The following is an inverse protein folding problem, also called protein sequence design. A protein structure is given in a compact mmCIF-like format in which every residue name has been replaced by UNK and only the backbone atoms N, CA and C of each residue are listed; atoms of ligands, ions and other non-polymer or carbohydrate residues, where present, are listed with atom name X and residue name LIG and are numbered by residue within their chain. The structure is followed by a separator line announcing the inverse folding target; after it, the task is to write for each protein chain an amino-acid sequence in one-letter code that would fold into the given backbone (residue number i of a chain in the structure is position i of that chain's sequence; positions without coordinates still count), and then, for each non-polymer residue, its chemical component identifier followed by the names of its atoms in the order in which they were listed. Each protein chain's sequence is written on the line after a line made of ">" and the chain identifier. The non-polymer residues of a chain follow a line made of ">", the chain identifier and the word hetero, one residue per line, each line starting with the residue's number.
data_IF_264421463948
#
_entry.id   IF_264421463948
#
_cell.length_a   1.000
_cell.length_b   1.000
_cell.length_c   1.000
_cell.angle_alpha   90.00
_cell.angle_beta   90.00
_cell.angle_gamma   90.00
#
_symmetry.space_group_name_H-M   'P 1'
#
loop_
_entity.id
_entity.type
_entity.pdbx_description
1 polymer ?
#
# COMPACT_ATOMS: atom_id res chain seq x y z
N UNK A 1 -1.44 2.76 -4.13
CA UNK A 1 -2.19 2.93 -2.61
C UNK A 1 -1.49 2.07 -1.57
N UNK A 2 -1.58 2.74 -0.51
CA UNK A 2 -1.19 1.77 0.83
C UNK A 2 -2.58 1.43 1.57
N UNK A 3 -2.79 -0.03 1.66
CA UNK A 3 -4.33 -0.37 2.58
C UNK A 3 -3.39 -0.59 4.08
N UNK A 4 -2.75 -1.24 4.08
CA UNK A 4 -1.99 -1.52 5.20
C UNK A 4 -0.41 -0.62 5.83
N UNK A 5 -0.68 0.34 5.44
CA UNK A 5 0.29 1.13 5.32
C UNK A 5 1.69 1.18 5.07
N UNK A 6 2.73 1.42 6.07
CA UNK A 6 3.97 1.66 5.61
C UNK A 6 4.46 0.88 7.07
N UNK A 7 5.26 -0.62 6.96
CA UNK A 7 5.56 -1.37 7.92
C UNK A 7 7.04 -1.32 7.87
N UNK A 8 7.88 -0.99 8.79
CA UNK A 8 9.37 -1.41 8.79
C UNK A 8 10.29 -0.40 8.19
N UNK A 9 11.68 -0.56 8.32
CA UNK A 9 12.60 0.58 7.51
C UNK A 9 13.18 0.43 6.59
N UNK A 10 12.55 -0.54 5.93
CA UNK A 10 13.34 -0.88 4.70
C UNK A 10 12.83 -0.28 3.40
N UNK A 11 12.21 1.15 3.47
CA UNK A 11 12.25 1.51 2.47
C UNK A 11 13.04 3.30 2.29
N UNK A 12 14.55 2.80 1.69
CA UNK A 12 15.90 2.91 2.04
C UNK A 12 16.13 4.27 1.29
N UNK A 13 15.27 5.06 0.92
CA UNK A 13 15.36 6.35 0.16
C UNK A 13 13.61 7.80 0.76
N UNK A 14 13.06 7.03 0.86
CA UNK A 14 11.95 7.67 1.22
C UNK A 14 11.72 7.53 2.53
N UNK A 15 12.52 6.95 3.45
CA UNK A 15 12.25 6.73 5.90
C UNK A 15 12.60 8.04 5.86
N UNK A 16 14.21 8.52 5.12
CA UNK A 16 14.36 9.96 6.14
C UNK A 16 14.38 11.00 5.74
N UNK A 17 13.97 11.23 3.98
CA UNK A 17 12.86 12.19 3.61
C UNK A 17 11.43 12.45 4.18
N UNK A 18 10.60 10.92 3.81
CA UNK A 18 9.68 10.92 5.16
C UNK A 18 9.42 11.08 6.58
N UNK A 19 10.44 10.87 7.17
CA UNK A 19 10.33 10.94 8.46
C UNK A 19 10.73 12.46 8.99
N UNK A 20 11.90 13.35 8.03
CA UNK A 20 12.23 14.99 8.33
C UNK A 20 10.91 15.79 8.07
N UNK A 21 10.05 15.23 6.99
CA UNK A 21 8.36 15.52 6.25
C UNK A 21 7.14 15.34 7.68
N UNK A 22 7.56 14.17 8.30
CA UNK A 22 6.35 13.51 9.49
C UNK A 22 7.13 14.44 10.57
N UNK A 23 8.40 14.73 10.56
CA UNK A 23 8.80 15.55 11.99
C UNK A 23 8.49 17.26 12.03
N UNK A 24 8.30 17.81 10.96
CA UNK A 24 7.93 18.59 10.45
C UNK A 24 6.80 19.50 10.43
N UNK A 25 5.85 18.58 9.75
CA UNK A 25 4.71 18.81 9.59
C UNK A 25 3.70 18.83 10.09
N UNK A 26 4.10 17.85 11.72
CA UNK A 26 3.28 17.17 12.44
C UNK A 26 2.02 16.46 11.70
N UNK A 27 2.06 15.90 10.64
CA UNK A 27 0.77 15.64 10.08
C UNK A 27 0.75 14.31 10.63
N UNK A 28 -0.95 14.55 11.08
CA UNK A 28 -2.15 12.84 11.48
C UNK A 28 -1.60 12.04 10.40
N UNK A 29 -1.87 12.49 9.35
CA UNK A 29 -1.89 11.67 7.77
C UNK A 29 -0.63 10.88 8.07
N UNK A 30 0.56 11.32 8.20
CA UNK A 30 2.12 10.97 8.07
C UNK A 30 1.86 9.62 8.88
N UNK A 31 1.36 10.44 10.21
CA UNK A 31 1.73 9.42 11.59
C UNK A 31 0.69 7.93 11.30
N UNK A 32 -0.23 8.27 10.95
CA UNK A 32 -1.08 6.74 10.45
C UNK A 32 -1.17 6.07 9.19
N UNK A 33 -0.36 6.66 8.33
CA UNK A 33 -0.01 6.11 7.41
C UNK A 33 0.97 4.97 7.49
N UNK A 34 2.36 5.08 8.33
CA UNK A 34 2.89 5.18 9.32
C UNK A 34 2.90 3.95 10.55
N UNK A 35 1.64 4.02 10.57
CA UNK A 35 1.19 3.35 12.04
C UNK A 35 1.71 3.82 13.22
N UNK A 36 1.99 5.33 13.09
CA UNK A 36 2.84 5.56 14.49
C UNK A 36 1.75 6.48 14.95
N UNK A 37 0.52 6.63 15.05
CA UNK A 37 -0.48 7.21 15.87
C UNK A 37 -0.61 6.57 16.91
N UNK A 38 -0.14 5.54 17.16
CA UNK A 38 -0.81 5.06 18.73
C UNK A 38 0.24 4.58 19.03
N UNK A 39 1.04 4.13 20.31
CA UNK A 39 1.82 2.99 20.66
C UNK A 39 1.94 1.66 20.56
N UNK A 40 0.85 0.86 20.81
CA UNK A 40 0.05 -0.15 20.45
C UNK A 40 -0.13 -0.32 18.58
N UNK A 41 0.15 -1.24 18.26
CA UNK A 41 -0.16 -1.18 16.68
C UNK A 41 -1.27 -1.62 16.36
N UNK A 42 -1.89 -2.01 17.49
CA UNK A 42 -3.81 -2.51 17.45
C UNK A 42 -4.63 -1.12 17.70
N UNK A 43 -4.29 -0.18 18.29
CA UNK A 43 -4.61 0.81 18.66
C UNK A 43 -4.70 1.87 17.42
N UNK A 44 -3.69 1.50 16.64
CA UNK A 44 -3.74 2.60 15.41
C UNK A 44 -4.69 2.76 14.26
N UNK A 45 -5.28 4.20 14.01
CA UNK A 45 -6.06 4.41 12.86
C UNK A 45 -6.13 2.78 12.01
N UNK A 46 -5.09 2.49 11.00
CA UNK A 46 -5.30 1.76 10.15
C UNK A 46 -5.37 0.19 10.42
N UNK A 47 -5.05 -0.24 11.51
CA UNK A 47 -5.73 -1.90 12.78
C UNK A 47 -7.01 -1.16 12.54
N UNK A 48 -7.57 -0.26 13.09
CA UNK A 48 -8.92 -0.03 13.58
C UNK A 48 -9.37 0.15 12.22
N UNK A 49 -9.13 0.37 11.38
CA UNK A 49 -9.90 0.52 10.25
C UNK A 49 -9.68 -1.06 9.30
N UNK A 50 -8.64 -1.46 9.35
CA UNK A 50 -8.76 -3.17 8.70
C UNK A 50 -9.88 -3.95 9.49
N UNK A 51 -10.19 -3.31 10.44
CA UNK A 51 -11.04 -4.36 11.21
C UNK A 51 -12.84 -4.26 10.73
N UNK A 52 -12.86 -2.84 10.16
CA UNK A 52 -14.73 -2.44 10.00
C UNK A 52 -14.40 -3.01 7.89
N UNK A 53 -15.88 -3.37 8.01
CA UNK A 53 -16.64 -3.59 6.46
C UNK A 53 -16.06 -2.89 5.30
N UNK A 54 -15.07 -3.46 5.02
CA UNK A 54 -14.41 -2.74 3.24
C UNK A 54 -14.37 -3.71 1.82
N UNK A 55 -13.63 -4.64 1.41
CA UNK A 55 -13.89 -4.95 0.39
C UNK A 55 -14.79 -5.96 0.14
N UNK A 56 -15.73 -6.88 1.50
CA UNK A 56 -16.33 -7.31 0.81
C UNK A 56 -17.50 -6.43 0.58
N UNK A 57 -17.96 -5.57 0.56
CA UNK A 57 -19.15 -4.72 -0.06
C UNK A 57 -18.51 -4.41 -1.68
N UNK A 58 -17.92 -4.49 -2.19
CA UNK A 58 -17.78 -4.73 -3.57
C UNK A 58 -18.09 -5.92 -4.34
N UNK A 59 -18.58 -6.06 -5.34
CA UNK A 59 -18.76 -7.20 -5.87
C UNK A 59 -17.78 -7.72 -6.55
N UNK A 60 -16.94 -6.80 -6.84
CA UNK A 60 -14.84 -7.65 -7.53
C UNK A 60 -14.43 -6.71 -7.20
N UNK A 61 -13.03 -6.91 -5.92
CA UNK A 61 -12.16 -6.09 -5.86
C UNK A 61 -10.90 -6.30 -6.74
N UNK A 62 -10.49 -5.17 -7.69
CA UNK A 62 -9.27 -5.29 -8.51
C UNK A 62 -8.10 -4.71 -7.89
N UNK A 63 -6.93 -5.08 -7.34
CA UNK A 63 -6.23 -4.54 -6.76
C UNK A 63 -4.68 -4.28 -7.45
N UNK A 64 -4.40 -3.23 -7.98
CA UNK A 64 -3.04 -2.87 -9.29
C UNK A 64 -2.20 -2.22 -8.47
N UNK A 65 -0.56 -3.25 -8.69
CA UNK A 65 0.75 -3.00 -8.33
C UNK A 65 1.44 -2.43 -9.42
N UNK A 66 2.67 -1.99 -8.96
CA UNK A 66 3.76 -1.76 -10.14
C UNK A 66 5.20 -1.51 -9.08
N UNK A 67 6.23 -2.56 -9.28
CA UNK A 67 7.57 -2.53 -8.63
C UNK A 67 8.22 -1.13 -8.72
N UNK A 68 8.13 -0.32 -9.67
CA UNK A 68 8.29 0.70 -9.74
C UNK A 68 7.59 1.85 -9.23
N UNK A 69 6.46 1.57 -8.52
CA UNK A 69 5.62 2.83 -7.67
C UNK A 69 6.44 3.06 -6.22
N UNK A 70 7.36 3.75 -6.01
CA UNK A 70 7.90 4.29 -4.76
C UNK A 70 7.30 4.90 -3.53
N UNK A 71 5.64 5.38 -3.95
CA UNK A 71 4.84 6.19 -2.83
C UNK A 71 4.48 4.88 -1.92
N UNK A 72 4.43 3.73 -1.86
CA UNK A 72 4.16 3.00 -1.14
C UNK A 72 4.80 1.64 -1.16
N UNK A 73 4.52 0.79 -0.08
CA UNK A 73 4.90 -0.69 -0.10
C UNK A 73 3.99 -1.26 -0.99
N UNK A 74 4.87 -2.03 -1.80
CA UNK A 74 3.97 -2.86 -2.74
C UNK A 74 3.66 -3.88 -2.35
N UNK A 75 3.49 -4.46 -1.34
CA UNK A 75 2.90 -5.25 -0.38
C UNK A 75 1.49 -4.95 -0.12
N UNK A 76 1.82 -3.73 0.64
CA UNK A 76 0.55 -2.89 1.06
C UNK A 76 -0.40 -2.83 -0.08
N UNK A 77 0.03 -2.67 -1.49
CA UNK A 77 -0.85 -1.96 -2.55
C UNK A 77 -1.31 -3.15 -3.06
N UNK A 78 -0.62 -4.67 -2.71
CA UNK A 78 -1.69 -5.64 -2.84
C UNK A 78 -2.04 -6.22 -1.69
N UNK A 79 -2.39 -5.85 -0.56
CA UNK A 79 -3.29 -6.43 0.93
C UNK A 79 -2.41 -7.67 1.11
N UNK A 80 -1.12 -8.09 0.77
CA UNK A 80 -0.84 -9.11 1.18
C UNK A 80 0.56 -9.15 2.02
N UNK A 81 0.71 -10.46 2.51
CA UNK A 81 2.00 -11.06 3.39
C UNK A 81 2.72 -11.09 2.47
N UNK A 82 3.99 -10.91 2.70
CA UNK A 82 5.20 -11.33 1.98
C UNK A 82 6.12 -11.83 2.40
N UNK A 83 6.92 -13.21 2.08
CA UNK A 83 7.66 -14.16 3.30
C UNK A 83 9.24 -13.50 3.41
N UNK A 84 9.50 -12.23 2.88
CA UNK A 84 10.70 -11.40 3.88
C UNK A 84 10.09 -10.84 4.70
N UNK A 85 9.27 -10.92 5.63
CA UNK A 85 8.17 -10.52 6.44
C UNK A 85 9.15 -11.02 8.15
N UNK A 86 9.43 -12.02 7.54
CA UNK A 86 10.23 -13.20 8.97
C UNK A 86 10.74 -12.35 9.98
N UNK A 87 10.80 -12.31 10.82
CA UNK A 87 11.17 -11.74 12.08
C UNK A 87 10.97 -9.92 11.80
N UNK A 88 10.16 -9.88 11.20
CA UNK A 88 9.50 -8.27 11.54
C UNK A 88 9.00 -8.06 12.56
N UNK A 89 9.76 -7.29 13.58
CA UNK A 89 8.19 -6.89 14.59
C UNK A 89 7.07 -6.27 14.20
N UNK A 90 5.71 -6.69 15.23
CA UNK A 90 4.47 -6.18 14.11
C UNK A 90 4.08 -7.00 12.81
N UNK A 91 4.66 -7.88 12.79
CA UNK A 91 4.00 -8.75 11.36
C UNK A 91 3.10 -9.40 12.10
N UNK A 92 2.78 -10.52 13.12
CA UNK A 92 1.51 -10.46 13.54
C UNK A 92 0.27 -9.16 13.06
N UNK A 93 0.64 -8.18 13.77
CA UNK A 93 -0.18 -7.23 13.18
C UNK A 93 -1.04 -7.10 12.00
N UNK A 94 0.10 -6.88 11.38
CA UNK A 94 -0.24 -6.80 9.67
C UNK A 94 -1.04 -7.93 8.78
N UNK A 95 -0.45 -9.26 9.43
CA UNK A 95 -1.35 -10.52 9.51
C UNK A 95 -2.49 -10.48 9.52
N UNK A 96 -2.38 -10.17 10.97
CA UNK A 96 -4.39 -9.62 11.47
C UNK A 96 -4.85 -8.70 10.57
N UNK A 97 -4.89 -7.52 10.41
CA UNK A 97 -5.22 -7.04 9.31
C UNK A 97 -5.57 -7.33 7.98
N UNK A 98 -4.30 -8.02 7.19
CA UNK A 98 -4.48 -8.68 5.73
C UNK A 98 -5.84 -9.91 6.05
N UNK A 99 -5.92 -10.44 7.18
CA UNK A 99 -7.14 -11.11 7.53
C UNK A 99 -7.94 -10.85 7.57
N UNK A 100 -8.17 -9.30 8.55
CA UNK A 100 -9.39 -8.89 8.59
C UNK A 100 -9.62 -8.40 7.53
N UNK A 101 -9.13 -7.57 6.16
CA UNK A 101 -9.77 -7.18 4.96
C UNK A 101 -10.24 -8.19 4.37
N UNK A 102 -9.18 -10.04 4.34
CA UNK A 102 -9.86 -10.64 3.32
C UNK A 102 -10.74 -12.09 3.64
N UNK A 103 -11.09 -12.02 4.93
CA UNK A 103 -11.82 -12.96 5.78
C UNK A 103 -13.16 -12.95 5.55
N UNK A 104 -13.71 -11.53 5.03
CA UNK A 104 -15.12 -11.26 4.48
C UNK A 104 -15.25 -11.45 3.22
N UNK A 105 -14.33 -11.81 2.44
CA UNK A 105 -14.41 -11.48 0.74
C UNK A 105 -14.30 -13.21 0.41
N UNK A 106 -15.16 -13.08 -0.52
CA UNK A 106 -14.99 -14.45 -1.81
C UNK A 106 -13.71 -14.53 -2.63
N UNK A 107 -12.85 -15.31 -2.60
CA UNK A 107 -11.30 -15.10 -3.57
C UNK A 107 -11.54 -15.01 -5.00
N UNK A 108 -12.81 -15.80 -5.35
CA UNK A 108 -13.67 -15.63 -6.68
C UNK A 108 -13.58 -14.02 -6.97
N UNK A 109 -14.23 -13.34 -6.20
CA UNK A 109 -14.18 -11.83 -6.08
C UNK A 109 -12.42 -10.80 -6.52
N UNK A 110 -11.48 -11.96 -6.12
CA UNK A 110 -10.39 -11.18 -5.72
C UNK A 110 -9.55 -11.04 -7.13
N UNK A 111 -9.10 -10.24 -7.82
CA UNK A 111 -7.66 -9.85 -8.85
C UNK A 111 -6.81 -9.18 -8.66
N UNK A 112 -5.62 -9.59 -8.79
CA UNK A 112 -4.22 -8.56 -8.46
C UNK A 112 -3.63 -8.43 -10.09
N UNK A 113 -3.23 -7.50 -10.13
CA UNK A 113 -2.61 -7.29 -11.44
C UNK A 113 -1.48 -6.36 -11.27
N UNK A 114 -0.23 -7.11 -11.38
CA UNK A 114 0.92 -6.74 -11.11
C UNK A 114 1.30 -5.77 -13.10
N UNK A 115 1.40 -4.35 -12.93
CA UNK A 115 1.63 -3.67 -14.00
C UNK A 115 3.44 -3.21 -14.14
N UNK A 116 3.75 -3.74 -14.80
CA UNK A 116 4.88 -2.79 -15.69
C UNK A 116 5.36 -1.65 -16.55
N UNK A 117 5.51 -0.61 -16.01
CA UNK A 117 5.49 0.29 -17.16
C UNK A 117 6.93 0.20 -17.47
N UNK A 118 7.01 0.55 -19.21
CA UNK A 118 8.22 0.57 -19.75
C UNK A 118 8.51 2.12 -19.44
N UNK A 119 9.18 2.68 -18.67
CA UNK A 119 9.57 3.79 -18.32
C UNK A 119 11.31 4.20 -19.12
N UNK A 120 10.85 4.63 -20.22
CA UNK A 120 12.14 5.04 -21.12
C UNK A 120 12.71 5.84 -20.67
N UNK A 121 12.68 7.03 -19.96
CA UNK A 121 13.04 8.53 -19.78
C UNK A 121 13.61 8.09 -17.92
N UNK A 122 15.19 8.52 -17.75
CA UNK A 122 15.37 8.64 -16.85
C UNK A 122 15.70 10.22 -16.62
N UNK A 123 14.32 10.13 -15.83
CA UNK A 123 14.24 11.89 -15.20
C UNK A 123 13.99 11.79 -13.52
N UNK A 124 14.25 12.80 -12.82
CA UNK A 124 13.79 13.21 -11.41
C UNK A 124 12.76 12.19 -10.89
N UNK A 125 11.64 12.64 -11.81
CA UNK A 125 10.13 11.79 -11.76
C UNK A 125 10.43 10.45 -11.81
N UNK A 126 11.09 9.61 -12.72
CA UNK A 126 11.25 8.53 -13.02
C UNK A 126 12.40 7.59 -12.14
N UNK A 127 12.87 8.78 -10.73
CA UNK A 127 13.75 8.21 -10.23
C UNK A 127 12.87 7.93 -8.66
N UNK A 128 12.19 8.81 -8.28
CA UNK A 128 11.28 9.02 -7.34
C UNK A 128 9.99 7.58 -7.33
N UNK A 129 9.80 7.56 -8.76
CA UNK A 129 8.48 6.08 -8.97
C UNK A 129 7.28 6.85 -9.16
N UNK A 130 7.53 8.52 -9.32
CA UNK A 130 5.94 9.20 -9.56
C UNK A 130 5.40 9.10 -10.55
N UNK A 131 6.72 8.71 -11.94
CA UNK A 131 5.92 8.55 -13.11
C UNK A 131 5.04 7.24 -13.49
N UNK A 132 5.21 6.10 -12.62
CA UNK A 132 4.91 4.84 -12.54
C UNK A 132 3.04 5.12 -12.16
N UNK A 133 3.18 5.95 -10.32
CA UNK A 133 1.75 6.04 -9.79
C UNK A 133 0.94 7.55 -11.05
N UNK A 134 1.87 8.62 -11.61
CA UNK A 134 0.70 9.23 -12.33
C UNK A 134 -0.02 8.32 -13.68
N UNK A 135 1.24 7.36 -14.35
CA UNK A 135 0.78 6.84 -15.53
C UNK A 135 -0.72 5.59 -15.18
N UNK A 136 -0.45 5.13 -13.92
CA UNK A 136 -1.72 4.51 -13.56
C UNK A 136 -3.14 5.27 -13.45
N UNK A 137 -2.89 6.31 -13.20
CA UNK A 137 -4.47 7.30 -13.32
C UNK A 137 -4.75 7.40 -14.80
N UNK A 138 -3.53 8.12 -15.70
CA UNK A 138 -3.52 8.45 -16.70
C UNK A 138 -3.60 7.71 -17.58
N UNK A 139 -3.58 6.08 -17.86
CA UNK A 139 -4.04 4.93 -18.50
C UNK A 139 -5.31 4.70 -18.91
N UNK A 140 -6.22 5.74 -19.64
CA UNK A 140 -7.08 5.51 -19.95
C UNK A 140 -8.00 3.55 -20.40
N UNK A 141 -6.74 3.46 -21.40
CA UNK A 141 -7.16 2.00 -21.90
C UNK A 141 -7.15 0.62 -20.55
N UNK A 142 -6.15 0.87 -19.73
CA UNK A 142 -5.86 0.00 -18.85
C UNK A 142 -7.52 0.18 -17.90
N UNK A 143 -7.52 1.10 -17.72
CA UNK A 143 -8.76 1.75 -16.69
C UNK A 143 -10.23 0.87 -17.42
N UNK A 144 -10.52 0.91 -18.75
CA UNK A 144 -11.36 0.00 -19.84
C UNK A 144 -11.37 -1.23 -19.48
N UNK A 145 -9.94 -1.66 -19.92
CA UNK A 145 -9.80 -2.97 -19.60
C UNK A 145 -10.12 -3.66 -17.93
N UNK A 146 -10.14 -2.90 -17.16
CA UNK A 146 -10.36 -3.52 -15.67
C UNK A 146 -11.63 -2.98 -15.28
N UNK A 147 -12.68 -3.09 -16.24
CA UNK A 147 -13.94 -2.22 -16.15
C UNK A 147 -15.18 -3.22 -16.57
N UNK A 148 -14.72 -3.89 -18.04
CA UNK A 148 -15.19 -4.86 -18.64
C UNK A 148 -15.27 -6.41 -18.24
#
# INVERSE_FOLDING_TARGET
>A
TSHLGIFGDKISLFNTGFWMLKKWRNSMFLQQVSMTDHDNPRETFLYKLAKLRGFELFQNVILTSCCEDQYGPMQSARAEIHPDWEGVADKEVYREMVDNLWGPVRPERVRRLDINFVILEKNLDSFIGRTAHIQFLECQPMMKMLVH
#
